data_IF_177821195802
#
_entry.id   IF_177821195802
#
_cell.length_a   1.000
_cell.length_b   1.000
_cell.length_c   1.000
_cell.angle_alpha   90.00
_cell.angle_beta   90.00
_cell.angle_gamma   90.00
#
_symmetry.space_group_name_H-M   'P 1'
#
loop_
_entity.id
_entity.type
_entity.pdbx_description
1 polymer ?
#
# COMPACT_ATOMS: atom_id res chain seq x y z
N UNK A 1 -10.45 -2.98 11.48
CA UNK A 1 -9.95 -1.54 10.80
C UNK A 1 -9.90 -1.35 9.18
N UNK A 2 -11.02 -0.36 8.66
CA UNK A 2 -10.96 0.05 7.27
C UNK A 2 -10.43 0.69 7.09
N UNK A 3 -9.02 0.83 6.51
CA UNK A 3 -8.63 2.13 6.14
C UNK A 3 -9.30 2.69 4.55
N UNK A 4 -9.71 3.80 4.62
CA UNK A 4 -10.68 4.96 3.66
C UNK A 4 -10.02 5.86 3.51
N UNK A 5 -9.65 5.84 1.82
CA UNK A 5 -8.86 7.05 1.40
C UNK A 5 -10.30 7.84 1.16
N UNK A 6 -9.93 9.16 2.02
CA UNK A 6 -10.93 9.94 2.32
C UNK A 6 -10.92 10.98 0.62
N UNK A 7 -9.87 11.33 0.26
CA UNK A 7 -9.77 12.35 -1.05
C UNK A 7 -9.16 11.09 -1.79
N UNK A 8 -9.53 10.13 -2.97
CA UNK A 8 -8.67 9.63 -4.20
C UNK A 8 -8.41 10.68 -4.96
N UNK A 9 -6.87 10.99 -5.41
CA UNK A 9 -6.35 11.19 -6.39
C UNK A 9 -6.99 10.63 -8.01
N UNK A 10 -7.82 11.55 -9.05
CA UNK A 10 -7.90 11.13 -9.97
C UNK A 10 -6.90 10.78 -11.21
N UNK A 11 -5.90 11.54 -10.85
CA UNK A 11 -4.78 11.24 -11.76
C UNK A 11 -4.05 9.85 -11.83
N UNK A 12 -3.58 9.46 -12.90
CA UNK A 12 -2.83 7.60 -13.16
C UNK A 12 -1.44 7.97 -12.82
N UNK A 13 -0.69 7.35 -12.32
CA UNK A 13 0.66 7.48 -11.59
C UNK A 13 1.65 8.08 -13.31
N UNK A 14 1.16 7.65 -14.47
CA UNK A 14 1.71 7.62 -15.89
C UNK A 14 1.39 9.35 -15.77
N UNK A 15 0.24 9.98 -15.36
CA UNK A 15 0.20 11.48 -15.77
C UNK A 15 0.99 12.34 -14.73
N UNK A 16 1.72 11.84 -13.69
CA UNK A 16 2.31 12.50 -12.04
C UNK A 16 3.79 12.80 -13.42
N UNK A 17 4.24 14.33 -12.64
CA UNK A 17 5.85 14.41 -13.01
C UNK A 17 6.67 13.49 -12.55
N UNK A 18 7.88 12.82 -12.86
CA UNK A 18 8.81 12.46 -12.12
C UNK A 18 9.56 13.53 -11.25
N UNK A 19 9.92 13.15 -10.19
CA UNK A 19 11.11 13.74 -9.49
C UNK A 19 12.01 13.53 -10.01
N UNK A 20 13.67 14.34 -10.47
CA UNK A 20 14.96 14.48 -10.39
C UNK A 20 15.68 13.11 -9.49
N UNK A 21 15.39 13.57 -8.28
CA UNK A 21 16.29 13.25 -7.32
C UNK A 21 15.63 11.54 -6.43
N UNK A 22 14.14 11.23 -6.52
CA UNK A 22 14.08 10.19 -6.72
C UNK A 22 12.89 9.72 -7.79
N UNK A 23 13.34 8.82 -7.93
CA UNK A 23 12.42 8.13 -9.27
C UNK A 23 11.22 7.35 -8.78
N UNK A 24 11.14 7.38 -7.26
CA UNK A 24 9.97 6.57 -6.33
C UNK A 24 9.05 8.03 -6.12
N UNK A 25 8.87 8.62 -6.48
CA UNK A 25 8.36 10.27 -5.50
C UNK A 25 7.85 10.79 -7.58
N UNK A 26 6.64 11.24 -7.38
CA UNK A 26 6.00 12.01 -8.24
C UNK A 26 5.47 13.05 -8.09
N UNK A 27 5.33 14.71 -8.50
CA UNK A 27 4.53 15.47 -8.06
C UNK A 27 3.24 15.56 -9.05
N UNK A 28 2.31 15.59 -8.02
CA UNK A 28 0.48 15.46 -8.59
C UNK A 28 0.77 17.73 -9.26
N UNK A 29 0.61 17.89 -10.50
CA UNK A 29 -0.05 19.17 -10.35
C UNK A 29 -1.29 19.66 -10.15
N UNK A 30 -2.33 18.38 -9.83
CA UNK A 30 -3.59 18.80 -9.31
C UNK A 30 -4.02 18.93 -7.95
N UNK A 31 -3.15 18.22 -6.76
CA UNK A 31 -3.13 18.11 -5.72
C UNK A 31 -1.61 19.05 -5.14
N UNK A 32 -0.84 19.11 -5.63
CA UNK A 32 0.00 20.01 -5.71
C UNK A 32 1.09 19.28 -4.59
N UNK A 33 0.79 18.22 -4.09
CA UNK A 33 1.34 17.08 -2.82
C UNK A 33 2.41 16.05 -3.43
N UNK A 34 3.63 15.78 -3.14
CA UNK A 34 4.05 14.74 -3.64
C UNK A 34 3.29 13.30 -3.51
N UNK A 35 3.70 12.50 -4.21
CA UNK A 35 2.90 11.19 -4.59
C UNK A 35 4.21 10.38 -4.71
N UNK A 36 3.99 9.42 -3.57
CA UNK A 36 5.18 8.40 -3.30
C UNK A 36 4.23 6.90 -3.52
N UNK A 37 4.74 6.13 -4.43
CA UNK A 37 4.68 4.56 -4.67
C UNK A 37 4.72 3.79 -3.03
N UNK A 38 3.87 3.44 -2.29
CA UNK A 38 4.16 2.53 -0.96
C UNK A 38 4.80 1.09 -1.48
N UNK A 39 4.77 0.76 -2.85
CA UNK A 39 5.26 -0.41 -3.35
C UNK A 39 6.62 0.04 -3.25
N UNK A 40 7.55 0.82 -3.47
CA UNK A 40 8.68 0.72 -3.26
C UNK A 40 9.13 1.44 -1.94
N UNK A 41 8.65 1.48 -1.22
CA UNK A 41 8.65 1.65 0.21
C UNK A 41 8.74 0.47 1.01
N UNK A 42 9.59 0.34 1.84
CA UNK A 42 9.36 -0.03 3.45
C UNK A 42 8.59 0.24 4.10
N UNK A 43 7.99 -0.78 4.88
CA UNK A 43 6.82 -0.37 5.89
C UNK A 43 7.52 0.81 7.17
N UNK A 44 8.90 0.81 7.38
CA UNK A 44 9.35 1.62 8.04
C UNK A 44 9.63 2.98 7.75
N UNK A 45 9.94 3.12 5.94
CA UNK A 45 9.65 4.43 5.55
C UNK A 45 8.43 4.77 4.88
N UNK A 46 7.33 4.20 4.76
CA UNK A 46 6.05 4.33 4.98
C UNK A 46 5.58 4.64 6.20
N UNK A 47 6.27 4.43 7.63
CA UNK A 47 5.52 4.70 8.50
C UNK A 47 6.62 6.08 9.22
N UNK A 48 7.75 6.26 8.52
CA UNK A 48 8.07 7.63 8.94
C UNK A 48 7.18 8.69 8.18
N UNK A 49 6.70 8.25 6.87
CA UNK A 49 6.48 9.26 5.64
C UNK A 49 5.03 9.72 6.54
N UNK A 50 3.97 8.67 6.75
CA UNK A 50 3.03 9.55 7.42
C UNK A 50 2.93 10.28 9.33
N UNK A 51 4.43 9.92 9.51
CA UNK A 51 4.71 10.80 10.85
C UNK A 51 5.25 12.25 10.91
N UNK A 52 5.44 12.43 9.38
CA UNK A 52 5.81 13.62 8.72
C UNK A 52 4.61 14.62 8.92
N UNK A 53 4.79 15.88 9.33
CA UNK A 53 3.86 16.96 9.51
C UNK A 53 2.97 17.11 8.28
N UNK A 54 3.95 17.02 7.09
CA UNK A 54 3.85 16.97 5.59
C UNK A 54 2.22 16.13 5.10
N UNK A 55 1.37 17.08 3.97
CA UNK A 55 0.50 16.95 3.37
C UNK A 55 1.05 15.74 2.47
N UNK A 56 1.16 14.67 2.08
CA UNK A 56 1.22 13.57 0.99
C UNK A 56 0.24 13.03 0.16
N UNK A 57 0.76 12.57 -1.06
CA UNK A 57 0.03 11.49 -1.70
C UNK A 57 -0.17 10.51 -1.38
N UNK A 58 -0.56 9.08 -1.68
CA UNK A 58 0.39 7.65 -1.55
C UNK A 58 -0.22 6.80 -2.56
N UNK A 59 0.35 6.37 -4.20
CA UNK A 59 -0.18 5.20 -3.97
C UNK A 59 -0.19 3.78 -3.65
N UNK A 60 -1.19 3.21 -3.22
CA UNK A 60 -1.10 2.00 -2.56
C UNK A 60 -1.71 0.94 -3.18
N UNK A 61 -1.18 -0.07 -3.00
CA UNK A 61 -1.66 -1.79 -3.33
C UNK A 61 -2.82 -2.18 -2.15
N UNK A 62 -3.97 -2.72 -2.25
CA UNK A 62 -4.17 -3.47 -1.14
C UNK A 62 -4.72 -4.69 -1.40
N UNK A 63 -4.09 -5.42 -0.73
CA UNK A 63 -4.58 -7.22 -1.00
C UNK A 63 -6.24 -7.29 -0.63
N UNK A 64 -6.37 -8.49 -0.78
CA UNK A 64 -7.84 -9.17 -0.66
C UNK A 64 -7.74 -9.23 1.02
N UNK A 65 -6.90 -9.66 1.80
CA UNK A 65 -6.90 -9.72 2.93
C UNK A 65 -6.87 -8.27 3.80
N UNK A 66 -6.93 -6.96 2.97
CA UNK A 66 -7.16 -5.61 3.27
C UNK A 66 -5.74 -5.00 3.92
N UNK A 67 -4.68 -5.88 3.90
CA UNK A 67 -3.46 -5.22 4.01
C UNK A 67 -2.69 -4.92 2.87
N UNK A 68 -1.97 -3.45 3.02
CA UNK A 68 -1.51 -2.87 2.46
C UNK A 68 -0.01 -3.23 1.88
N UNK A 69 0.47 -3.26 0.65
CA UNK A 69 1.68 -4.10 -0.20
C UNK A 69 3.13 -2.75 -0.04
N UNK A 70 4.14 -3.42 0.17
CA UNK A 70 5.11 -2.48 0.41
C UNK A 70 6.25 -3.30 0.16
N UNK A 71 7.39 -2.65 -0.11
CA UNK A 71 8.57 -3.26 -0.64
C UNK A 71 9.21 -4.67 0.39
N UNK A 72 8.61 -4.44 1.54
CA UNK A 72 8.94 -5.11 2.59
C UNK A 72 8.12 -6.13 2.74
N UNK A 73 7.21 -5.94 1.91
CA UNK A 73 5.90 -7.01 2.28
C UNK A 73 6.56 -9.13 2.33
N UNK A 74 6.48 -9.54 3.56
CA UNK A 74 7.25 -11.30 3.31
C UNK A 74 5.89 -11.68 2.50
N UNK A 75 6.47 -12.39 1.15
CA UNK A 75 5.38 -12.88 0.53
C UNK A 75 5.27 -14.25 1.63
N UNK A 76 6.03 -14.77 2.42
CA UNK A 76 5.51 -16.46 2.84
C UNK A 76 4.74 -16.32 4.24
N UNK A 77 3.55 -15.88 3.96
CA UNK A 77 2.39 -16.81 5.50
C UNK A 77 1.43 -17.07 4.24
N UNK A 78 1.36 -18.54 4.83
CA UNK A 78 -0.02 -19.41 4.19
C UNK A 78 -1.07 -18.34 4.73
N UNK A 79 -1.96 -17.39 4.03
CA UNK A 79 -3.13 -17.25 4.25
C UNK A 79 -3.76 -18.45 5.45
N UNK A 80 -3.71 -17.85 6.30
CA UNK A 80 -4.73 -19.45 7.49
C UNK A 80 -6.23 -19.67 6.92
N UNK A 81 -5.64 -20.53 6.56
CA UNK A 81 -6.93 -21.70 6.15
C UNK A 81 -8.39 -21.10 7.08
N UNK A 82 -9.37 -20.94 6.71
CA UNK A 82 -10.50 -21.03 7.21
C UNK A 82 -10.71 -21.91 8.33
N UNK A 83 -11.04 -22.33 9.17
CA UNK A 83 -11.07 -23.21 10.42
C UNK A 83 -12.25 -24.25 10.37
N UNK A 84 -12.94 -24.12 9.03
CA UNK A 84 -13.92 -24.36 8.30
C UNK A 84 -13.60 -25.93 7.66
N UNK A 85 -12.02 -26.98 8.03
CA UNK A 85 -11.67 -27.96 7.33
C UNK A 85 -11.29 -28.84 8.96
N UNK A 86 -12.58 -28.82 9.77
CA UNK A 86 -12.37 -30.49 10.58
C UNK A 86 -14.00 -30.07 10.80
N UNK A 87 -14.63 -31.02 9.63
CA UNK A 87 -15.88 -32.28 10.39
C UNK A 87 -14.84 -33.24 9.81
N UNK A 88 -13.96 -34.23 10.90
CA UNK A 88 -14.03 -35.37 10.73
C UNK A 88 -15.05 -36.49 10.09
N UNK A 89 -14.45 -37.26 8.99
CA UNK A 89 -14.52 -38.75 8.70
C UNK A 89 -13.89 -39.61 8.16
N UNK A 90 -12.56 -39.91 9.06
CA UNK A 90 -12.39 -40.94 9.78
C UNK A 90 -11.78 -41.78 8.31
N UNK A 91 -10.79 -42.53 8.93
CA UNK A 91 -9.86 -43.47 8.20
C UNK A 91 -11.25 -44.88 8.23
N UNK A 92 -11.08 -45.17 7.51
CA UNK A 92 -11.38 -46.60 7.18
C UNK A 92 -11.42 -47.59 6.07
#
# INVERSE_FOLDING_TARGET
>A
DRLEIASPCPLTWDSLTPRPDDPRVRDCGQCQHAVYDLRELTRAEAAELVSRDERVCVRLYRREDGSVMTRDCPSSFPVEAPDDMITLGMLA
#
